data_IF_137342756312
#
_entry.id   IF_137342756312
#
_cell.length_a   1.000
_cell.length_b   1.000
_cell.length_c   1.000
_cell.angle_alpha   90.00
_cell.angle_beta   90.00
_cell.angle_gamma   90.00
#
_symmetry.space_group_name_H-M   'P 1'
#
loop_
_entity.id
_entity.type
_entity.pdbx_description
1 polymer ?
#
# COMPACT_ATOMS: atom_id res chain seq x y z
N UNK A 1 -24.42 -5.70 25.35
CA UNK A 1 -23.06 -4.93 24.68
C UNK A 1 -22.39 -6.21 24.11
N UNK A 2 -22.72 -6.09 22.78
CA UNK A 2 -21.72 -7.11 22.28
C UNK A 2 -21.02 -6.20 21.56
N UNK A 3 -19.52 -6.58 22.42
CA UNK A 3 -18.44 -5.57 21.08
C UNK A 3 -17.47 -6.98 20.06
N UNK A 4 -18.50 -5.98 19.31
CA UNK A 4 -18.18 -6.65 17.58
C UNK A 4 -16.79 -6.33 17.42
N UNK A 5 -15.54 -7.50 17.68
CA UNK A 5 -14.06 -7.21 17.31
C UNK A 5 -14.23 -7.52 15.78
N UNK A 6 -14.06 -6.15 14.81
CA UNK A 6 -13.75 -6.51 13.91
C UNK A 6 -12.67 -7.57 13.09
N UNK A 7 -12.67 -8.22 11.69
CA UNK A 7 -11.40 -9.11 11.64
C UNK A 7 -10.23 -8.07 11.21
N UNK A 8 -9.12 -8.59 11.57
CA UNK A 8 -8.25 -7.69 11.09
C UNK A 8 -7.35 -7.00 9.74
N UNK A 9 -7.15 -5.94 9.80
CA UNK A 9 -6.72 -5.56 7.94
C UNK A 9 -5.58 -6.15 7.78
N UNK A 10 -5.04 -7.05 6.50
CA UNK A 10 -3.68 -7.12 6.98
C UNK A 10 -3.09 -7.78 6.17
N UNK A 11 -2.48 -7.19 5.00
CA UNK A 11 -1.99 -7.35 3.59
C UNK A 11 -0.87 -6.13 3.17
N UNK A 12 0.58 -6.70 4.12
CA UNK A 12 1.36 -5.73 3.28
C UNK A 12 2.54 -6.81 2.69
N UNK A 13 3.38 -6.70 2.06
CA UNK A 13 3.80 -6.92 0.92
C UNK A 13 5.78 -6.50 1.27
N UNK A 14 6.51 -7.21 1.70
CA UNK A 14 7.81 -6.69 1.61
C UNK A 14 8.50 -7.80 1.36
N UNK A 15 9.71 -7.65 0.12
CA UNK A 15 10.57 -8.68 -0.41
C UNK A 15 12.12 -8.06 0.33
N UNK A 16 12.98 -9.48 0.36
CA UNK A 16 14.19 -9.15 0.19
C UNK A 16 14.69 -10.53 -0.32
N UNK A 17 15.91 -9.73 -1.22
CA UNK A 17 16.92 -10.64 -1.88
C UNK A 17 18.13 -11.06 -0.81
N UNK A 18 18.59 -12.41 -0.73
CA UNK A 18 19.63 -12.54 0.24
C UNK A 18 20.13 -13.40 -0.27
N UNK A 19 22.36 -13.55 -0.69
CA UNK A 19 22.59 -14.04 -1.29
C UNK A 19 23.89 -14.92 -0.24
N UNK A 20 22.46 -16.43 0.73
CA UNK A 20 23.06 -17.15 0.82
C UNK A 20 23.74 -17.34 2.67
N UNK A 21 22.51 -17.71 3.33
CA UNK A 21 23.19 -18.93 4.49
C UNK A 21 22.41 -19.75 4.89
N UNK A 22 22.53 -21.22 4.85
CA UNK A 22 22.00 -22.38 5.11
C UNK A 22 21.68 -22.26 6.69
N UNK A 23 20.58 -22.50 7.09
CA UNK A 23 20.33 -23.02 8.44
C UNK A 23 19.19 -24.09 8.81
N UNK A 24 19.56 -25.16 8.93
CA UNK A 24 18.56 -26.17 9.29
C UNK A 24 16.70 -26.32 8.95
N UNK A 25 16.76 -26.84 8.24
CA UNK A 25 15.20 -27.61 8.41
C UNK A 25 14.12 -27.75 9.81
N UNK A 26 12.70 -27.40 9.02
CA UNK A 26 11.69 -28.35 9.42
C UNK A 26 10.67 -28.30 8.70
N UNK A 27 9.38 -28.94 8.90
CA UNK A 27 8.48 -29.40 7.29
C UNK A 27 7.60 -28.48 7.13
N UNK A 28 7.31 -28.87 5.44
CA UNK A 28 6.21 -28.70 5.25
C UNK A 28 4.94 -28.35 6.05
N UNK A 29 4.34 -27.16 6.14
CA UNK A 29 2.77 -27.02 5.73
C UNK A 29 2.28 -27.30 4.50
N UNK A 30 1.22 -28.32 4.69
CA UNK A 30 -0.08 -28.22 3.62
C UNK A 30 -1.25 -27.80 4.22
N UNK A 31 -2.34 -26.92 3.03
CA UNK A 31 -3.12 -26.61 3.35
C UNK A 31 -3.99 -25.38 4.71
N UNK A 32 -3.21 -24.29 4.98
CA UNK A 32 -4.04 -23.13 5.74
C UNK A 32 -4.80 -22.36 4.95
N UNK A 33 -6.15 -22.76 5.32
CA UNK A 33 -7.49 -21.67 4.66
C UNK A 33 -7.40 -20.59 4.99
N UNK A 34 -8.22 -19.85 4.08
CA UNK A 34 -7.76 -18.19 4.37
C UNK A 34 -8.61 -17.60 5.57
N UNK A 35 -7.65 -17.20 6.11
CA UNK A 35 -7.57 -16.28 7.30
C UNK A 35 -6.75 -14.84 7.32
N UNK A 36 -7.26 -14.13 7.09
CA UNK A 36 -6.63 -12.40 7.08
C UNK A 36 -5.17 -12.35 7.49
N UNK A 37 -4.02 -12.41 6.93
CA UNK A 37 -2.78 -12.23 7.30
C UNK A 37 -1.80 -11.56 6.07
N UNK A 38 -0.95 -10.63 6.67
CA UNK A 38 0.18 -9.53 6.16
C UNK A 38 1.19 -10.92 5.75
N UNK A 39 1.42 -11.12 4.16
CA UNK A 39 2.59 -12.03 3.84
C UNK A 39 3.64 -11.24 3.50
N UNK A 40 4.49 -11.51 4.05
CA UNK A 40 5.93 -11.08 3.72
C UNK A 40 6.73 -12.45 3.02
N UNK A 41 7.36 -11.92 1.45
CA UNK A 41 7.80 -13.25 0.98
C UNK A 41 9.39 -12.70 0.35
N UNK A 42 10.04 -13.60 0.56
CA UNK A 42 11.52 -13.35 0.17
C UNK A 42 11.80 -13.66 -0.99
N UNK A 43 12.22 -13.09 -2.37
CA UNK A 43 12.43 -13.61 -3.86
C UNK A 43 13.99 -13.34 -3.67
N UNK A 44 14.63 -14.97 -4.58
CA UNK A 44 15.80 -14.70 -4.85
C UNK A 44 16.30 -14.88 -6.11
N UNK A 45 16.34 -13.71 -7.41
CA UNK A 45 16.34 -13.37 -8.19
C UNK A 45 18.17 -13.65 -8.79
N UNK A 46 18.43 -14.92 -9.49
CA UNK A 46 19.55 -14.97 -10.17
C UNK A 46 19.50 -14.26 -11.82
N UNK A 47 20.37 -13.54 -12.32
CA UNK A 47 20.42 -12.92 -13.99
C UNK A 47 19.57 -14.38 -14.52
N UNK A 48 18.94 -14.76 -15.46
CA UNK A 48 18.85 -15.85 -16.24
C UNK A 48 18.83 -14.72 -17.93
N UNK A 49 20.12 -15.58 -18.61
CA UNK A 49 20.19 -15.02 -19.82
C UNK A 49 18.95 -15.49 -21.09
N UNK A 50 18.48 -14.32 -21.47
CA UNK A 50 17.39 -14.96 -22.37
C UNK A 50 17.65 -15.56 -23.71
N UNK A 51 18.30 -16.60 -23.60
CA UNK A 51 18.89 -17.48 -25.03
C UNK A 51 17.16 -18.70 -24.32
N UNK A 52 16.50 -18.91 -26.01
CA UNK A 52 15.16 -19.60 -26.14
C UNK A 52 16.57 -21.44 -26.75
N UNK A 53 15.43 -21.80 -25.49
CA UNK A 53 16.09 -23.21 -25.14
C UNK A 53 15.58 -23.89 -24.40
N UNK A 54 14.26 -24.79 -23.52
CA UNK A 54 13.90 -25.62 -22.93
C UNK A 54 13.96 -25.56 -21.73
N UNK A 55 13.35 -25.19 -21.30
CA UNK A 55 13.59 -24.64 -19.34
C UNK A 55 12.78 -25.76 -18.87
N UNK A 56 13.47 -26.56 -18.32
CA UNK A 56 13.26 -26.84 -16.98
C UNK A 56 13.15 -26.00 -16.06
N UNK A 57 12.13 -25.54 -15.68
CA UNK A 57 11.88 -24.98 -14.28
C UNK A 57 12.44 -25.04 -12.84
N UNK A 58 13.90 -24.63 -12.75
CA UNK A 58 14.60 -24.73 -11.28
C UNK A 58 13.57 -23.71 -10.73
N UNK A 59 12.22 -23.90 -10.12
CA UNK A 59 11.81 -23.03 -9.05
C UNK A 59 13.04 -22.87 -7.62
N UNK A 60 13.31 -21.98 -7.62
CA UNK A 60 14.49 -22.08 -6.60
C UNK A 60 13.20 -21.65 -5.34
N UNK A 61 13.54 -22.30 -4.22
CA UNK A 61 12.81 -22.00 -3.41
C UNK A 61 12.25 -20.73 -2.48
N UNK A 62 11.51 -20.08 -2.51
CA UNK A 62 10.37 -18.92 -1.88
C UNK A 62 10.42 -19.12 -0.42
N UNK A 63 10.46 -18.14 0.19
CA UNK A 63 10.54 -18.45 1.46
C UNK A 63 9.35 -17.49 1.97
N UNK A 64 7.78 -17.47 1.94
CA UNK A 64 7.14 -17.22 2.62
C UNK A 64 6.84 -17.11 4.19
N UNK A 65 7.03 -15.95 4.78
CA UNK A 65 6.87 -15.45 6.20
C UNK A 65 5.18 -14.72 6.66
N UNK A 66 4.87 -15.10 7.44
CA UNK A 66 3.18 -14.21 7.69
C UNK A 66 3.18 -13.53 9.49
N UNK A 67 3.35 -12.47 9.28
CA UNK A 67 3.69 -11.57 10.19
C UNK A 67 2.36 -10.31 10.48
N UNK A 68 1.81 -10.44 11.87
CA UNK A 68 0.11 -9.78 12.06
C UNK A 68 0.73 -8.31 12.04
N UNK A 69 0.11 -7.41 11.11
CA UNK A 69 -0.56 -6.13 11.71
C UNK A 69 -1.90 -5.86 11.70
N UNK A 70 -2.43 -5.16 12.55
CA UNK A 70 -3.79 -4.76 12.31
C UNK A 70 -3.75 -3.12 11.96
N UNK A 71 -3.81 -2.28 10.60
CA UNK A 71 -3.76 -1.05 10.15
C UNK A 71 -5.03 -0.28 11.15
N UNK A 72 -5.99 -1.01 11.91
CA UNK A 72 -6.43 -0.34 12.97
C UNK A 72 -6.09 0.19 13.69
N UNK A 73 -4.89 -0.51 14.25
CA UNK A 73 -3.53 0.15 15.62
C UNK A 73 -2.34 0.64 15.42
N UNK A 74 -2.21 1.95 15.85
CA UNK A 74 -1.15 2.61 15.00
C UNK A 74 0.12 1.58 16.73
N UNK A 75 0.03 1.65 17.51
CA UNK A 75 0.90 0.54 18.08
C UNK A 75 1.42 -0.97 17.12
N UNK A 76 0.01 -1.58 16.55
CA UNK A 76 0.15 -2.80 15.90
C UNK A 76 1.60 -1.90 14.26
N UNK A 77 0.64 -0.95 13.69
CA UNK A 77 1.80 -0.29 12.58
C UNK A 77 3.50 -0.07 13.26
N UNK A 78 3.74 0.38 14.31
CA UNK A 78 4.87 0.93 14.58
C UNK A 78 5.47 -0.60 15.60
N UNK A 79 4.46 -1.57 15.59
CA UNK A 79 5.44 -2.80 16.08
C UNK A 79 6.05 -3.62 14.58
N UNK A 80 5.24 -3.75 14.04
CA UNK A 80 5.58 -4.51 12.78
C UNK A 80 6.57 -4.04 11.90
N UNK A 81 6.43 -2.20 12.01
CA UNK A 81 7.80 -1.18 11.33
C UNK A 81 8.93 -1.87 11.94
N UNK A 82 9.32 -1.83 13.42
CA UNK A 82 10.38 -1.99 14.60
C UNK A 82 10.64 -3.63 14.03
N UNK A 83 10.28 -4.37 13.91
CA UNK A 83 10.40 -6.06 12.98
C UNK A 83 10.70 -6.08 12.11
N UNK A 84 10.18 -5.36 10.86
CA UNK A 84 10.78 -5.23 9.40
C UNK A 84 12.53 -4.43 9.65
N UNK A 85 12.59 -3.40 10.29
CA UNK A 85 13.61 -2.52 10.39
C UNK A 85 14.80 -3.72 10.83
N UNK A 86 14.68 -4.77 11.55
CA UNK A 86 15.40 -5.79 11.92
C UNK A 86 15.97 -6.97 10.76
N UNK A 87 15.56 -6.88 9.73
CA UNK A 87 15.31 -7.45 8.45
C UNK A 87 17.44 -7.13 7.64
N UNK A 88 17.80 -8.07 7.43
CA UNK A 88 19.47 -7.32 6.35
C UNK A 88 19.03 -6.59 5.02
N UNK A 89 17.64 -6.79 4.30
CA UNK A 89 17.32 -6.37 3.27
C UNK A 89 15.71 -5.97 3.11
N UNK A 90 15.57 -5.17 2.20
CA UNK A 90 14.04 -4.74 1.87
C UNK A 90 14.17 -4.11 1.18
N UNK A 91 13.59 -4.62 -0.51
CA UNK A 91 13.66 -4.44 -1.54
C UNK A 91 12.11 -3.63 -2.49
N UNK A 92 11.57 -4.39 -1.63
CA UNK A 92 10.05 -3.76 -2.08
C UNK A 92 9.26 -3.59 -0.64
N UNK A 93 8.21 -2.94 -0.62
CA UNK A 93 7.24 -2.61 -0.09
C UNK A 93 5.94 -2.58 -0.93
N UNK A 94 4.99 -2.71 -0.48
CA UNK A 94 3.80 -3.05 -0.93
C UNK A 94 2.41 -2.32 -0.23
N UNK A 95 1.93 -1.27 0.08
CA UNK A 95 1.11 -1.24 1.01
C UNK A 95 -0.26 -1.23 0.21
N UNK A 96 -0.90 -3.13 0.13
CA UNK A 96 -1.96 -2.97 -0.45
C UNK A 96 -2.86 -2.97 0.49
N UNK A 97 -3.51 -3.29 1.81
CA UNK A 97 -4.33 -3.18 2.81
C UNK A 97 -5.19 -2.38 2.17
N UNK A 98 -6.10 -2.61 2.52
CA UNK A 98 -7.53 -1.42 1.91
C UNK A 98 -8.83 -1.33 2.62
N UNK A 99 -9.33 -0.65 3.37
CA UNK A 99 -10.95 -1.03 3.83
C UNK A 99 -12.03 -0.32 3.30
N UNK A 100 -12.93 -0.68 2.40
CA UNK A 100 -14.01 -0.19 2.28
C UNK A 100 -14.70 -0.46 2.80
N UNK A 101 -16.01 0.43 3.30
CA UNK A 101 -17.05 0.38 4.17
C UNK A 101 -18.02 1.22 4.24
N UNK A 102 -19.56 0.70 4.67
CA UNK A 102 -20.57 1.46 4.80
C UNK A 102 -20.74 1.99 6.24
N UNK A 103 -19.88 1.03 7.15
CA UNK A 103 -20.33 1.37 9.04
C UNK A 103 -19.27 2.48 9.01
N UNK A 104 -19.46 3.22 9.79
CA UNK A 104 -18.85 4.58 10.52
C UNK A 104 -18.71 3.65 12.00
N UNK A 105 -16.92 3.91 12.16
CA UNK A 105 -16.53 3.67 13.65
C UNK A 105 -15.42 4.47 13.74
N UNK A 106 -14.63 5.04 14.65
CA UNK A 106 -13.46 5.29 15.08
C UNK A 106 -12.19 4.22 15.16
N UNK A 107 -11.46 4.01 14.49
CA UNK A 107 -10.04 3.82 15.13
C UNK A 107 -8.75 4.86 15.59
N UNK A 108 -8.19 4.79 16.49
CA UNK A 108 -7.38 5.40 16.91
C UNK A 108 -7.91 7.21 16.90
N UNK A 109 -9.38 7.72 17.17
CA UNK A 109 -9.56 9.12 17.11
C UNK A 109 -10.07 9.32 15.91
N UNK A 110 -9.70 8.73 14.59
CA UNK A 110 -10.33 8.48 13.11
C UNK A 110 -11.32 8.09 12.74
N UNK A 111 -12.26 8.54 11.48
CA UNK A 111 -13.00 7.36 10.66
C UNK A 111 -12.22 6.08 10.31
N UNK A 112 -12.96 4.83 10.48
CA UNK A 112 -12.04 3.84 10.38
C UNK A 112 -11.38 3.94 8.79
N UNK A 113 -12.18 4.21 7.88
CA UNK A 113 -11.16 3.88 6.20
C UNK A 113 -10.48 5.25 6.32
N UNK A 114 -10.45 6.26 6.62
CA UNK A 114 -9.51 7.33 7.01
C UNK A 114 -7.95 6.88 7.75
N UNK A 115 -8.44 6.03 8.66
CA UNK A 115 -7.39 5.77 9.96
C UNK A 115 -6.21 4.55 8.75
N UNK A 116 -7.31 3.65 8.31
CA UNK A 116 -6.50 2.68 7.66
C UNK A 116 -6.30 2.73 6.36
N UNK A 117 -6.78 3.51 5.48
CA UNK A 117 -6.06 3.90 3.71
C UNK A 117 -5.17 4.53 3.43
N UNK A 118 -5.53 5.53 4.84
CA UNK A 118 -4.59 6.90 4.72
C UNK A 118 -3.31 7.29 5.99
N UNK A 119 -4.00 7.22 6.76
CA UNK A 119 -2.95 7.31 8.43
C UNK A 119 -2.18 6.14 8.65
N UNK A 120 -2.49 5.27 9.01
CA UNK A 120 -2.07 3.59 8.66
C UNK A 120 -0.84 3.57 7.95
N UNK A 121 -1.90 3.79 6.64
CA UNK A 121 -0.79 3.20 5.35
C UNK A 121 0.39 4.16 5.25
N UNK A 122 0.13 5.32 4.98
CA UNK A 122 1.31 6.83 5.45
C UNK A 122 2.20 6.57 6.66
N UNK A 123 1.77 6.34 7.99
CA UNK A 123 2.55 5.83 8.76
C UNK A 123 3.86 4.96 8.80
N UNK A 124 3.05 3.26 8.20
CA UNK A 124 4.07 2.68 7.69
C UNK A 124 5.21 2.69 6.74
N UNK A 125 4.54 3.32 5.76
CA UNK A 125 5.48 3.74 4.47
C UNK A 125 6.81 4.54 4.52
N UNK A 126 6.31 5.60 6.13
CA UNK A 126 7.32 6.50 6.20
C UNK A 126 8.27 5.99 7.12
N UNK A 127 7.56 4.77 7.75
CA UNK A 127 8.69 4.25 8.88
C UNK A 127 9.63 2.96 8.12
N UNK A 128 9.20 2.96 7.17
CA UNK A 128 10.23 1.47 6.42
C UNK A 128 10.97 2.74 5.27
N UNK A 129 10.48 3.53 4.78
CA UNK A 129 11.29 4.41 4.22
C UNK A 129 13.09 4.41 4.97
N UNK A 130 13.71 4.63 6.13
CA UNK A 130 14.97 3.79 6.49
C UNK A 130 15.35 2.48 5.63
N UNK A 131 14.79 1.45 6.11
CA UNK A 131 15.50 0.50 6.22
C UNK A 131 15.38 0.27 4.38
N UNK A 132 14.38 0.41 3.41
CA UNK A 132 14.67 0.78 1.98
C UNK A 132 15.82 1.71 1.76
N UNK A 133 16.12 2.99 2.44
CA UNK A 133 17.51 3.03 1.75
C UNK A 133 18.78 2.68 2.75
N UNK A 134 18.68 1.74 3.42
CA UNK A 134 19.64 0.87 3.97
C UNK A 134 19.78 0.44 2.69
N UNK A 135 18.66 -0.79 2.68
CA UNK A 135 19.09 -1.25 1.17
C UNK A 135 19.56 -0.89 0.25
N UNK A 136 19.27 0.37 -0.29
CA UNK A 136 19.37 1.17 -1.22
C UNK A 136 21.24 1.00 -1.52
N UNK A 137 21.77 1.49 0.16
CA UNK A 137 23.44 2.02 -0.01
C UNK A 137 23.88 0.83 0.29
N UNK A 138 23.51 -0.41 0.70
CA UNK A 138 24.22 -1.70 0.93
C UNK A 138 24.33 -2.34 -0.37
N UNK A 139 23.44 -2.35 -0.92
CA UNK A 139 22.88 -3.36 -2.31
C UNK A 139 23.25 -2.69 -3.44
N UNK A 140 22.35 -1.73 -3.41
CA UNK A 140 22.73 -1.45 -4.49
C UNK A 140 23.68 -0.51 -5.30
N UNK A 141 24.18 0.28 -4.80
CA UNK A 141 25.11 1.48 -4.67
C UNK A 141 26.59 0.90 -4.64
N UNK A 142 26.14 -0.09 -3.66
CA UNK A 142 27.81 -0.36 -3.61
C UNK A 142 28.26 -1.76 -4.90
N UNK A 143 27.25 -2.71 -4.64
CA UNK A 143 27.43 -3.75 -5.86
C UNK A 143 27.08 -3.56 -6.85
N UNK A 144 26.71 -2.23 -7.51
CA UNK A 144 26.31 -1.35 -8.81
C UNK A 144 25.56 -2.17 -9.93
N UNK A 145 24.17 -2.86 -8.99
CA UNK A 145 22.96 -3.36 -9.44
C UNK A 145 21.87 -2.00 -9.98
N UNK A 146 21.39 -2.52 -11.03
CA UNK A 146 20.98 -1.50 -11.95
C UNK A 146 19.17 -1.46 -11.41
N UNK A 147 19.10 -1.20 -10.20
CA UNK A 147 17.29 -0.69 -9.77
C UNK A 147 18.01 -0.02 -8.48
N UNK A 148 16.53 0.56 -8.01
CA UNK A 148 16.48 0.94 -6.94
C UNK A 148 15.44 0.07 -6.04
N UNK A 149 15.23 -0.04 -4.64
CA UNK A 149 14.11 -0.18 -4.09
C UNK A 149 12.80 0.65 -4.39
N UNK A 150 11.68 -0.20 -3.96
CA UNK A 150 10.29 0.05 -4.75
C UNK A 150 9.45 0.51 -3.11
N UNK A 151 8.70 1.79 -2.71
CA UNK A 151 7.35 1.88 -1.85
C UNK A 151 6.60 2.14 -2.80
N UNK A 152 5.53 1.19 -2.99
CA UNK A 152 4.61 0.91 -3.78
C UNK A 152 3.19 1.15 -3.07
N UNK A 153 1.87 1.82 -3.39
CA UNK A 153 1.06 2.25 -2.47
C UNK A 153 -0.16 2.28 -3.07
N UNK A 154 -1.11 0.89 -2.95
CA UNK A 154 -2.12 0.79 -3.65
C UNK A 154 -3.45 1.97 -3.94
N UNK A 155 -3.83 2.61 -4.99
CA UNK A 155 -4.39 3.15 -5.42
C UNK A 155 -5.96 2.48 -5.52
N UNK A 156 -6.96 3.70 -5.74
CA UNK A 156 -7.92 2.63 -6.77
C UNK A 156 -8.46 4.20 -7.48
N UNK A 157 -9.30 3.73 -8.28
CA UNK A 157 -9.86 4.39 -9.84
C UNK A 157 -11.23 4.84 -9.35
N UNK A 158 -11.60 4.45 -7.92
CA UNK A 158 -12.46 5.29 -7.08
C UNK A 158 -11.52 6.45 -7.12
N UNK A 159 -10.81 7.32 -6.69
CA UNK A 159 -10.10 8.78 -6.87
C UNK A 159 -11.12 9.26 -8.19
N UNK A 160 -11.48 8.82 -9.18
CA UNK A 160 -12.35 9.84 -9.96
C UNK A 160 -13.77 9.91 -9.55
N UNK A 161 -14.22 9.15 -8.93
CA UNK A 161 -15.84 9.17 -8.58
C UNK A 161 -16.24 10.04 -7.50
N UNK A 162 -15.20 10.40 -6.25
CA UNK A 162 -15.67 11.24 -5.30
C UNK A 162 -15.83 12.96 -5.74
N UNK A 163 -16.62 13.62 -5.35
CA UNK A 163 -16.77 15.01 -4.76
C UNK A 163 -16.37 15.44 -4.12
N UNK A 164 -16.07 14.85 -3.07
CA UNK A 164 -14.70 15.18 -1.95
C UNK A 164 -14.96 16.09 -1.36
N UNK A 165 -16.64 16.45 -0.39
CA UNK A 165 -17.06 17.63 -0.28
C UNK A 165 -15.93 18.43 1.31
N UNK A 166 -15.56 17.37 2.41
CA UNK A 166 -14.69 18.06 2.87
C UNK A 166 -13.69 18.62 3.02
N UNK A 167 -13.03 18.52 1.83
CA UNK A 167 -11.39 19.38 1.41
C UNK A 167 -11.55 20.62 1.58
N UNK A 168 -12.49 21.38 1.76
CA UNK A 168 -13.20 22.91 1.94
C UNK A 168 -13.39 23.33 3.27
N UNK A 169 -13.29 22.02 4.35
CA UNK A 169 -13.52 22.14 5.87
C UNK A 169 -12.18 22.66 6.31
N UNK A 170 -12.04 23.62 7.36
CA UNK A 170 -10.78 23.86 8.18
C UNK A 170 -10.14 22.87 8.51
N UNK A 171 -10.28 21.31 8.72
CA UNK A 171 -9.75 20.50 8.94
C UNK A 171 -10.22 19.27 8.25
N UNK A 172 -10.03 18.67 7.68
CA UNK A 172 -10.17 17.78 6.69
C UNK A 172 -10.47 16.54 7.52
N UNK A 173 -9.20 16.03 8.58
CA UNK A 173 -9.90 14.94 8.97
C UNK A 173 -10.33 14.74 9.99
N UNK A 174 -10.61 15.97 10.73
CA UNK A 174 -11.45 16.34 11.86
C UNK A 174 -13.19 16.42 10.88
N UNK A 175 -13.38 17.03 9.62
CA UNK A 175 -14.35 16.50 8.90
C UNK A 175 -14.90 15.08 8.84
N UNK A 176 -13.63 14.71 8.61
CA UNK A 176 -14.22 13.06 7.77
C UNK A 176 -14.26 11.99 9.33
N UNK A 177 -14.21 13.02 10.38
CA UNK A 177 -14.31 11.98 11.79
C UNK A 177 -15.74 11.78 12.34
N UNK A 178 -16.59 12.28 11.51
CA UNK A 178 -18.28 11.67 11.55
C UNK A 178 -18.76 10.65 10.79
N UNK A 179 -20.08 10.70 10.65
CA UNK A 179 -20.80 9.51 10.03
C UNK A 179 -21.25 9.92 8.99
N UNK A 180 -20.68 11.38 8.06
CA UNK A 180 -21.34 12.04 6.98
C UNK A 180 -21.70 11.13 5.63
N UNK A 181 -21.15 11.56 4.74
CA UNK A 181 -21.08 10.83 3.49
C UNK A 181 -20.06 9.38 3.96
N UNK A 182 -20.70 8.44 4.23
CA UNK A 182 -19.67 7.11 3.89
C UNK A 182 -19.81 6.10 3.13
N UNK A 183 -20.88 6.60 1.74
CA UNK A 183 -20.33 6.19 0.75
C UNK A 183 -19.64 6.62 -0.22
N UNK A 184 -19.25 7.96 -0.58
CA UNK A 184 -17.87 8.74 -0.58
C UNK A 184 -16.69 8.42 -0.29
N UNK A 185 -16.69 8.07 1.17
CA UNK A 185 -15.43 7.99 1.97
C UNK A 185 -14.33 7.03 1.28
N UNK A 186 -14.64 5.84 1.08
CA UNK A 186 -13.47 4.96 -0.04
C UNK A 186 -13.23 5.70 -0.67
N UNK A 187 -13.42 6.59 -2.07
CA UNK A 187 -12.81 7.40 -3.30
C UNK A 187 -12.38 8.79 -2.55
N UNK A 188 -13.14 9.34 -1.54
CA UNK A 188 -11.97 10.29 -0.66
C UNK A 188 -10.98 9.91 -0.09
N UNK A 189 -11.06 8.51 0.28
CA UNK A 189 -9.19 8.42 1.06
C UNK A 189 -8.38 7.81 -0.26
N UNK A 190 -9.23 7.49 -1.50
CA UNK A 190 -8.38 7.02 -2.52
C UNK A 190 -7.66 8.61 -3.30
N UNK A 191 -8.71 9.33 -3.28
CA UNK A 191 -7.93 10.56 -3.91
C UNK A 191 -7.13 11.57 -2.97
N UNK A 192 -7.40 10.87 -1.30
CA UNK A 192 -6.02 11.63 -0.40
C UNK A 192 -4.52 11.13 -0.97
N UNK A 193 -5.13 9.80 -0.55
CA UNK A 193 -3.41 8.76 -0.93
C UNK A 193 -2.96 8.50 -1.98
N UNK A 194 -3.70 9.38 -2.90
CA UNK A 194 -3.09 9.65 -4.02
C UNK A 194 -2.39 11.39 -3.91
N UNK A 195 -3.00 12.27 -3.68
CA UNK A 195 -2.58 13.31 -3.59
C UNK A 195 -1.34 13.39 -2.49
N UNK A 196 -1.51 12.80 -1.85
CA UNK A 196 -0.03 12.65 -0.15
C UNK A 196 1.14 12.17 -1.01
N UNK A 197 0.86 10.89 -2.26
CA UNK A 197 1.68 10.75 -2.74
C UNK A 197 2.63 11.12 -3.54
N UNK A 198 2.05 11.95 -4.33
CA UNK A 198 2.73 13.25 -4.98
C UNK A 198 3.20 13.91 -4.32
N UNK A 199 3.03 14.46 -3.44
CA UNK A 199 3.23 15.43 -2.10
C UNK A 199 4.69 14.89 -1.27
N UNK A 200 4.44 13.33 -1.19
CA UNK A 200 5.99 12.80 -0.55
C UNK A 200 6.83 12.78 -1.41
N UNK A 201 6.56 12.38 -2.86
CA UNK A 201 7.57 11.79 -4.17
C UNK A 201 8.31 13.47 -3.91
N UNK A 202 7.13 14.42 -4.13
CA UNK A 202 8.57 15.50 -4.59
C UNK A 202 9.37 16.05 -3.67
N UNK A 203 8.72 15.75 -2.18
CA UNK A 203 9.39 15.94 -0.90
C UNK A 203 10.97 14.88 -0.98
N UNK A 204 10.50 13.91 -1.52
CA UNK A 204 11.84 13.33 -1.50
C UNK A 204 13.12 13.25 -2.16
N UNK A 205 12.02 14.18 -3.73
CA UNK A 205 13.71 14.63 -4.47
C UNK A 205 14.42 15.93 -3.58
N UNK A 206 13.33 16.74 -3.19
CA UNK A 206 13.74 17.78 -2.20
C UNK A 206 14.82 17.77 -1.37
N UNK A 207 14.22 16.45 -0.50
CA UNK A 207 14.96 16.12 0.64
C UNK A 207 16.63 15.63 0.91
N UNK A 208 17.36 15.63 -0.34
CA UNK A 208 18.85 15.02 -0.81
C UNK A 208 18.92 13.77 0.26
N UNK A 209 17.69 12.87 0.24
CA UNK A 209 18.57 11.43 0.71
C UNK A 209 18.59 10.95 -0.49
N UNK A 210 19.23 9.35 -0.13
CA UNK A 210 18.94 8.31 -1.20
C UNK A 210 18.00 7.92 -1.59
N UNK A 211 17.46 8.15 -3.08
CA UNK A 211 16.35 8.06 -3.92
C UNK A 211 15.74 6.98 -3.52
N UNK A 212 14.66 6.58 -3.75
CA UNK A 212 13.86 5.42 -3.60
C UNK A 212 12.67 5.73 -4.76
N UNK A 213 11.94 4.28 -5.27
CA UNK A 213 11.10 4.58 -6.01
C UNK A 213 9.62 4.74 -5.48
N UNK A 214 9.49 5.71 -5.57
CA UNK A 214 7.47 5.97 -4.90
C UNK A 214 6.39 5.95 -6.19
N UNK A 215 5.93 4.61 -5.82
CA UNK A 215 4.66 4.89 -6.98
C UNK A 215 3.32 4.59 -6.38
N UNK A 216 1.83 4.44 -7.02
CA UNK A 216 0.37 3.90 -7.01
C UNK A 216 0.21 3.59 -7.65
N UNK A 217 0.10 2.08 -7.40
CA UNK A 217 -0.57 1.23 -8.47
C UNK A 217 -2.30 1.05 -8.35
N UNK A 218 -2.88 1.14 -9.55
CA UNK A 218 -4.17 0.93 -9.09
C UNK A 218 -4.57 -0.79 -10.37
N UNK A 219 -5.11 -1.85 -9.11
CA UNK A 219 -5.05 -3.36 -9.54
C UNK A 219 -6.88 -2.96 -10.61
N UNK A 220 -7.42 -2.27 -10.99
CA UNK A 220 -8.12 -2.08 -11.54
C UNK A 220 -9.70 -3.39 -10.38
N UNK A 221 -11.01 -2.95 -10.92
CA UNK A 221 -11.95 -4.05 -10.54
C UNK A 221 -11.15 -5.46 -10.51
N UNK A 222 -10.72 -6.03 -9.22
CA UNK A 222 -10.42 -7.35 -8.87
C UNK A 222 -11.70 -7.92 -8.22
N UNK A 223 -11.24 -9.15 -8.52
CA UNK A 223 -11.86 -10.09 -7.70
C UNK A 223 -11.19 -10.16 -5.72
N UNK A 224 -11.93 -9.35 -4.65
CA UNK A 224 -11.28 -9.51 -3.50
C UNK A 224 -12.07 -9.31 -2.39
N UNK A 225 -11.93 -9.51 -0.96
CA UNK A 225 -12.44 -9.44 -0.02
C UNK A 225 -12.62 -7.68 0.53
N UNK A 226 -12.55 -7.08 -0.64
CA UNK A 226 -12.62 -5.60 -0.33
C UNK A 226 -14.16 -5.86 0.12
N UNK A 227 -15.54 -6.01 -0.51
CA UNK A 227 -16.43 -5.94 -0.21
C UNK A 227 -16.86 -7.34 0.46
N UNK A 228 -16.32 -7.34 1.31
CA UNK A 228 -16.61 -8.48 2.58
C UNK A 228 -17.56 -8.49 3.55
N UNK A 229 -17.69 -7.06 3.72
CA UNK A 229 -18.64 -6.57 4.71
C UNK A 229 -19.80 -7.00 4.47
N UNK A 230 -20.85 -7.62 5.69
CA UNK A 230 -22.13 -8.11 5.43
C UNK A 230 -23.15 -6.50 5.72
N UNK A 231 -22.60 -5.66 6.23
CA UNK A 231 -23.61 -4.70 6.00
C UNK A 231 -24.24 -3.74 4.72
N UNK A 232 -23.69 -4.13 3.77
CA UNK A 232 -23.77 -3.79 1.58
C UNK A 232 -25.76 -4.23 1.87
N UNK A 233 -26.45 -3.55 1.50
CA UNK A 233 -27.93 -3.63 1.30
C UNK A 233 -27.50 -4.67 -0.26
N UNK A 234 -28.87 -5.36 0.28
CA UNK A 234 -29.30 -6.84 -0.26
C UNK A 234 -29.19 -6.44 -2.38
N UNK A 235 -29.84 -5.56 -3.05
CA UNK A 235 -29.96 -4.83 -3.82
C UNK A 235 -28.15 -4.84 -4.32
N UNK A 236 -27.33 -4.66 -3.82
CA UNK A 236 -25.67 -4.01 -4.37
C UNK A 236 -25.32 -5.33 -3.91
N UNK A 237 -25.29 -6.58 -3.29
CA UNK A 237 -24.94 -8.08 -3.36
C UNK A 237 -25.25 -8.35 -4.23
N UNK A 238 -26.57 -8.21 -5.01
CA UNK A 238 -26.85 -8.99 -6.24
C UNK A 238 -26.31 -8.45 -7.30
N UNK A 239 -26.23 -7.41 -7.45
CA UNK A 239 -25.58 -6.15 -8.63
C UNK A 239 -24.02 -6.67 -8.27
N UNK A 240 -23.51 -7.09 -7.44
CA UNK A 240 -21.93 -7.49 -7.58
C UNK A 240 -21.91 -9.26 -7.41
N UNK A 241 -22.37 -9.77 -7.13
CA UNK A 241 -22.72 -11.36 -7.52
C UNK A 241 -23.03 -11.43 -8.75
N UNK A 242 -22.94 -10.94 -9.70
CA UNK A 242 -23.57 -10.89 -11.48
C UNK A 242 -23.10 -10.10 -11.70
N UNK A 243 -22.52 -9.27 -11.69
CA UNK A 243 -21.01 -8.38 -11.92
C UNK A 243 -19.96 -8.66 -11.61
N UNK A 244 -19.08 -9.10 -10.97
CA UNK A 244 -17.99 -9.77 -9.83
C UNK A 244 -17.47 -10.69 -11.09
N UNK A 245 -18.05 -11.86 -11.56
CA UNK A 245 -17.76 -12.93 -12.42
C UNK A 245 -17.43 -12.42 -13.89
N UNK A 246 -18.08 -11.45 -14.38
CA UNK A 246 -17.62 -10.75 -15.65
C UNK A 246 -17.00 -10.02 -16.26
N UNK A 247 -16.90 -9.62 -14.92
CA UNK A 247 -16.08 -7.62 -15.33
C UNK A 247 -15.00 -7.42 -14.41
N UNK A 248 -15.17 -8.36 -13.15
CA UNK A 248 -13.47 -8.58 -12.46
C UNK A 248 -12.33 -9.03 -13.06
N UNK A 249 -11.06 -8.71 -12.91
CA UNK A 249 -9.86 -9.38 -13.26
C UNK A 249 -9.74 -10.41 -11.89
N UNK A 250 -9.52 -11.48 -12.13
CA UNK A 250 -8.84 -12.62 -11.16
C UNK A 250 -7.64 -11.98 -10.59
N UNK A 251 -7.54 -12.43 -9.43
CA UNK A 251 -6.69 -12.48 -8.64
C UNK A 251 -5.03 -11.97 -9.17
N UNK A 252 -4.86 -13.39 -10.05
CA UNK A 252 -3.85 -13.03 -11.31
C UNK A 252 -3.62 -12.16 -11.88
N UNK A 253 -4.66 -11.86 -12.34
CA UNK A 253 -4.45 -10.78 -13.85
C UNK A 253 -4.37 -9.24 -12.33
N UNK A 254 -5.03 -9.13 -11.69
CA UNK A 254 -4.36 -7.57 -11.27
C UNK A 254 -3.24 -7.80 -10.53
N UNK A 255 -2.42 -8.78 -10.14
CA UNK A 255 -1.05 -9.03 -9.38
C UNK A 255 -0.51 -8.44 -10.32
N UNK A 256 -0.52 -8.76 -11.56
CA UNK A 256 0.44 -8.56 -12.56
C UNK A 256 0.73 -6.75 -12.79
N UNK A 257 -0.26 -5.98 -12.10
CA UNK A 257 0.33 -4.46 -12.12
C UNK A 257 1.08 -4.21 -11.09
N UNK A 258 0.78 -5.18 -9.64
CA UNK A 258 1.83 -4.37 -8.73
C UNK A 258 3.24 -4.84 -9.01
N UNK A 259 3.21 -6.37 -9.73
CA UNK A 259 4.81 -6.90 -10.35
C UNK A 259 5.34 -5.87 -11.33
N UNK A 260 4.09 -5.42 -12.31
CA UNK A 260 4.78 -4.11 -13.44
C UNK A 260 5.01 -2.65 -12.16
N UNK A 261 4.29 -2.48 -10.96
CA UNK A 261 4.69 -1.10 -10.68
C UNK A 261 6.07 -1.18 -9.90
N UNK A 262 6.15 -2.05 -9.41
CA UNK A 262 6.96 -2.76 -8.61
C UNK A 262 8.92 -2.61 -9.47
N UNK A 263 8.69 -3.11 -11.04
CA UNK A 263 9.44 -3.61 -11.96
C UNK A 263 9.77 -1.69 -12.37
N UNK A 264 9.33 -1.07 -12.26
CA UNK A 264 8.82 0.07 -13.46
C UNK A 264 10.32 0.89 -13.13
N UNK A 265 10.52 1.45 -12.02
CA UNK A 265 12.39 1.51 -11.81
C UNK A 265 11.47 3.39 -11.33
N UNK A 266 12.70 4.26 -11.92
CA UNK A 266 12.56 5.75 -11.41
C UNK A 266 11.86 6.17 -12.70
N UNK A 267 11.28 6.03 -13.68
CA UNK A 267 10.37 6.84 -14.54
C UNK A 267 9.05 6.64 -13.66
N UNK A 268 8.86 5.82 -12.68
CA UNK A 268 7.56 5.61 -12.03
C UNK A 268 7.16 6.63 -10.83
N UNK A 269 8.57 7.12 -10.29
CA UNK A 269 8.30 7.80 -9.00
C UNK A 269 7.54 9.22 -9.28
N UNK A 270 6.64 9.07 -8.46
CA UNK A 270 5.20 10.22 -7.70
C UNK A 270 4.73 9.72 -9.05
N UNK A 271 4.38 8.94 -9.77
CA UNK A 271 3.36 8.40 -10.46
C UNK A 271 2.57 7.70 -10.51
N UNK A 272 1.27 7.50 -10.74
CA UNK A 272 0.25 6.89 -10.62
C UNK A 272 0.07 5.80 -11.93
N UNK A 273 -0.08 4.71 -11.50
CA UNK A 273 0.25 3.28 -12.71
C UNK A 273 -1.42 2.68 -12.72
N UNK A 274 -2.01 2.14 -13.81
CA UNK A 274 -2.86 0.99 -14.32
C UNK A 274 -2.21 0.40 -15.17
N UNK A 275 -2.71 -0.80 -15.48
CA UNK A 275 -2.76 -1.70 -16.39
C UNK A 275 -1.56 -2.26 -16.96
N UNK A 276 -0.44 -1.94 -15.94
CA UNK A 276 1.07 -2.16 -16.26
C UNK A 276 1.40 -0.81 -16.85
N UNK A 277 0.82 0.38 -17.11
CA UNK A 277 1.35 1.55 -17.85
C UNK A 277 1.77 2.43 -16.62
N UNK A 278 2.43 3.76 -17.29
CA UNK A 278 2.44 5.21 -16.50
C UNK A 278 0.80 5.53 -17.08
N UNK A 279 -0.04 5.69 -15.31
CA UNK A 279 -1.16 6.16 -15.85
C UNK A 279 -1.55 8.19 -15.22
N UNK A 280 -2.54 8.77 -15.87
CA UNK A 280 -3.12 9.88 -15.36
C UNK A 280 -4.14 10.04 -13.91
N UNK A 281 -3.87 10.41 -13.42
CA UNK A 281 -4.99 10.47 -11.91
C UNK A 281 -6.13 11.21 -12.20
N UNK A 282 -7.05 11.20 -11.53
CA UNK A 282 -8.27 12.11 -11.72
C UNK A 282 -7.93 13.32 -12.24
N UNK A 283 -8.45 14.42 -12.82
CA UNK A 283 -8.31 15.45 -13.90
C UNK A 283 -7.71 16.60 -12.37
N UNK A 284 -9.06 16.37 -11.80
CA UNK A 284 -8.92 17.54 -10.62
C UNK A 284 -7.39 17.11 -9.50
N UNK A 285 -6.90 16.58 -9.35
CA UNK A 285 -5.58 16.51 -8.88
C UNK A 285 -4.88 17.25 -10.07
N UNK A 286 -4.72 17.82 -10.42
CA UNK A 286 -3.74 18.40 -11.79
C UNK A 286 -4.58 19.87 -12.09
N UNK A 287 -5.30 20.17 -11.17
CA UNK A 287 -6.15 21.74 -11.07
C UNK A 287 -4.97 22.59 -10.22
N UNK A 288 -5.05 23.38 -9.99
CA UNK A 288 -4.53 24.32 -9.13
C UNK A 288 -5.25 23.94 -7.50
N UNK A 289 -6.53 24.16 -7.70
CA UNK A 289 -6.97 23.71 -6.00
C UNK A 289 -6.56 22.31 -6.02
N UNK A 290 -6.37 21.00 -7.07
CA UNK A 290 -6.05 19.64 -6.58
C UNK A 290 -4.25 19.61 -5.80
N UNK A 291 -3.84 20.67 -6.91
CA UNK A 291 -2.19 20.90 -6.00
C UNK A 291 -2.35 21.93 -4.83
N UNK A 292 -3.03 23.07 -4.93
CA UNK A 292 -2.96 23.51 -2.92
C UNK A 292 -3.56 22.61 -2.01
N UNK A 293 -4.57 21.02 -2.07
CA UNK A 293 -5.27 20.48 -1.74
C UNK A 293 -4.31 19.44 -1.52
N UNK A 294 -3.38 18.66 -2.70
CA UNK A 294 -2.11 18.12 -2.20
C UNK A 294 -1.28 18.92 -0.62
N UNK A 295 -0.58 19.72 -0.74
CA UNK A 295 0.10 20.71 -0.09
C UNK A 295 -0.57 20.68 1.60
N UNK A 296 -2.03 20.93 1.49
CA UNK A 296 -2.91 20.86 2.33
C UNK A 296 -3.12 20.33 3.27
N UNK A 297 -3.69 18.89 2.70
CA UNK A 297 -3.75 17.26 3.25
C UNK A 297 -2.21 16.55 3.58
N UNK A 298 -1.02 17.19 3.24
CA UNK A 298 -0.55 16.38 3.43
C UNK A 298 0.50 17.02 4.80
N UNK A 299 0.00 18.55 4.60
CA UNK A 299 0.44 19.05 6.35
C UNK A 299 -0.54 18.96 7.26
N UNK A 300 -1.90 18.34 7.03
CA UNK A 300 -2.00 17.93 8.17
C UNK A 300 -1.96 16.84 8.46
N UNK A 301 -1.86 15.83 7.73
CA UNK A 301 -1.37 14.37 7.70
C UNK A 301 -0.07 14.62 8.71
N UNK A 302 1.28 15.01 8.14
CA UNK A 302 2.18 15.46 9.14
C UNK A 302 2.26 15.84 10.23
N UNK A 303 1.07 16.45 10.39
CA UNK A 303 1.03 17.22 11.85
C UNK A 303 0.26 15.88 12.98
N UNK A 304 -0.39 14.89 12.42
CA UNK A 304 -1.05 13.46 12.76
C UNK A 304 0.07 12.53 12.86
N UNK A 305 1.22 12.41 12.02
CA UNK A 305 1.84 11.37 12.15
C UNK A 305 2.83 11.65 13.42
N UNK A 306 3.30 13.31 12.95
CA UNK A 306 4.31 13.67 13.92
C UNK A 306 3.75 13.86 15.21
N UNK A 307 2.44 13.24 15.90
CA UNK A 307 1.83 13.48 17.42
C UNK A 307 1.84 11.65 17.43
N UNK A 308 1.85 11.10 16.64
CA UNK A 308 2.35 9.46 16.95
C UNK A 308 3.25 9.05 16.57
N UNK A 309 4.03 9.43 15.94
CA UNK A 309 5.57 9.34 16.31
C UNK A 309 6.48 10.14 15.60
N UNK A 310 6.97 11.23 16.37
CA UNK A 310 7.71 12.03 16.55
C UNK A 310 8.99 12.04 15.88
N UNK A 311 9.34 12.80 14.90
CA UNK A 311 10.75 12.96 13.55
C UNK A 311 10.02 11.88 12.44
N UNK A 312 8.70 11.56 12.52
CA UNK A 312 8.32 10.04 11.39
C UNK A 312 8.24 11.08 9.80
N UNK A 313 8.19 12.71 9.62
CA UNK A 313 8.31 12.89 8.98
C UNK A 313 9.93 13.76 8.04
N UNK A 314 10.79 13.84 9.23
CA UNK A 314 12.21 13.30 8.98
C UNK A 314 12.31 12.24 8.49
N UNK A 315 11.36 11.00 8.05
CA UNK A 315 11.98 10.35 6.86
C UNK A 315 11.99 10.34 5.42
N UNK A 316 11.15 11.18 5.05
CA UNK A 316 10.80 11.52 3.75
C UNK A 316 12.06 12.07 3.17
#
# INVERSE_FOLDING_TARGET
MFNYVGDPITEVVLCNADQSKESKSDPVIQDAGLASSTAYSRFHWENGDYHRGKYREKHTPCKIEIWEVDLGSFESVKSFCRRASELDRVDIVVENAGLLSQVHQLFEGYERQCAVNVISTWLMALLLLPVLRETKARFYDQQGESGLPHLCVVGSNAQFYTQFEQRNEPSIFEALRGSGDMRNRYANTKLMSLLIMREVAKRMDEGGKPQIVLNMVDPGFCQSDLLREKTWEWYFKLMMAVATPVLARTPEMGSRTYIWAVSAGSPSHGYYTEDCELSTPAPFADTEEGKCLQVRIFRELAEVLEDIVPGVTQNI
#
